data_IF_744631976834
#
_entry.id   IF_744631976834
#
_cell.length_a   1.000
_cell.length_b   1.000
_cell.length_c   1.000
_cell.angle_alpha   90.00
_cell.angle_beta   90.00
_cell.angle_gamma   90.00
#
_symmetry.space_group_name_H-M   'P 1'
#
loop_
_entity.id
_entity.type
_entity.pdbx_description
1 polymer ?
#
# COMPACT_ATOMS: atom_id res chain seq x y z
N UNK A 1 -0.76 -37.47 -35.18
CA UNK A 1 0.84 -36.70 -34.92
C UNK A 1 0.31 -35.44 -34.86
N UNK A 2 -0.65 -34.67 -35.36
CA UNK A 2 -0.86 -33.51 -35.36
C UNK A 2 -1.54 -32.59 -33.92
N UNK A 3 -2.61 -33.95 -33.89
CA UNK A 3 -2.82 -33.94 -32.29
C UNK A 3 -2.66 -34.00 -31.38
N UNK A 4 -1.51 -35.01 -30.86
CA UNK A 4 -0.81 -34.79 -30.05
C UNK A 4 0.28 -33.17 -29.89
N UNK A 5 0.81 -32.75 -30.93
CA UNK A 5 1.44 -31.01 -30.95
C UNK A 5 0.51 -30.21 -30.03
N UNK A 6 -0.82 -30.61 -30.84
CA UNK A 6 -1.98 -29.10 -30.80
C UNK A 6 -2.00 -29.61 -28.52
N UNK A 7 -2.05 -30.51 -28.33
CA UNK A 7 -2.34 -30.79 -27.05
C UNK A 7 -1.72 -30.91 -26.53
N UNK A 8 -0.48 -31.06 -26.35
CA UNK A 8 1.04 -30.41 -25.37
C UNK A 8 1.00 -29.05 -25.58
N UNK A 9 0.75 -28.10 -26.92
CA UNK A 9 1.09 -26.78 -26.50
C UNK A 9 0.14 -26.25 -26.06
N UNK A 10 -1.30 -26.24 -25.98
CA UNK A 10 -2.39 -25.55 -24.96
C UNK A 10 -2.01 -26.39 -23.65
N UNK A 11 -1.26 -27.80 -23.20
CA UNK A 11 -1.06 -27.86 -21.86
C UNK A 11 0.42 -27.08 -21.80
N UNK A 12 1.27 -26.52 -22.39
CA UNK A 12 2.27 -25.46 -21.93
C UNK A 12 1.81 -23.91 -22.18
N UNK A 13 0.98 -23.35 -22.80
CA UNK A 13 -0.01 -22.52 -22.82
C UNK A 13 -0.40 -22.81 -21.47
N UNK A 14 -1.54 -23.01 -20.53
CA UNK A 14 -2.11 -22.86 -19.82
C UNK A 14 -0.98 -22.95 -18.35
N UNK A 15 -0.05 -23.48 -17.96
CA UNK A 15 1.33 -23.20 -17.06
C UNK A 15 1.88 -22.14 -17.23
N UNK A 16 2.17 -21.84 -18.37
CA UNK A 16 2.46 -19.59 -18.36
C UNK A 16 1.58 -19.09 -18.24
N UNK A 17 0.30 -19.00 -18.34
CA UNK A 17 -0.77 -18.28 -17.90
C UNK A 17 -0.79 -18.71 -16.27
N UNK A 18 -0.71 -19.85 -15.43
CA UNK A 18 -0.54 -19.86 -14.39
C UNK A 18 0.62 -18.91 -13.48
N UNK A 19 1.97 -18.92 -14.38
CA UNK A 19 3.21 -18.70 -13.30
C UNK A 19 3.30 -17.27 -13.64
N UNK A 20 2.26 -16.58 -14.57
CA UNK A 20 1.90 -14.90 -14.34
C UNK A 20 2.06 -14.25 -12.78
N UNK A 21 3.07 -13.98 -12.38
CA UNK A 21 2.84 -13.61 -10.92
C UNK A 21 1.55 -12.75 -11.37
N UNK A 22 0.29 -12.75 -10.33
CA UNK A 22 -0.49 -11.76 -10.11
C UNK A 22 -0.13 -10.95 -9.17
N UNK A 23 0.12 -9.60 -9.69
CA UNK A 23 0.60 -8.32 -9.80
C UNK A 23 -0.17 -7.86 -8.49
N UNK A 24 -0.04 -7.86 -7.37
CA UNK A 24 -1.08 -7.34 -6.36
C UNK A 24 -1.17 -5.88 -6.42
N UNK A 25 -1.96 -5.34 -7.04
CA UNK A 25 -2.28 -4.07 -7.45
C UNK A 25 -2.00 -3.20 -6.08
N UNK A 26 -1.20 -2.18 -5.88
CA UNK A 26 -0.86 -1.38 -4.59
C UNK A 26 -2.12 -1.00 -4.07
N UNK A 27 -2.94 -1.47 -3.11
CA UNK A 27 -4.01 -0.93 -2.68
C UNK A 27 -4.56 0.48 -2.52
N UNK A 28 -3.22 1.55 -2.20
CA UNK A 28 -3.25 2.69 -2.15
C UNK A 28 -3.23 3.25 -3.77
N UNK A 29 -2.79 2.27 -4.71
CA UNK A 29 -3.18 3.04 -6.33
C UNK A 29 -4.29 2.45 -6.86
N UNK A 30 -5.01 1.90 -6.20
CA UNK A 30 -6.65 1.72 -6.83
C UNK A 30 -7.20 2.83 -7.48
N UNK A 31 -7.38 3.28 -8.72
CA UNK A 31 -7.77 4.27 -9.52
C UNK A 31 -9.14 4.79 -8.89
N UNK A 32 -10.05 3.38 -8.90
CA UNK A 32 -11.61 3.83 -8.64
C UNK A 32 -11.74 4.41 -7.39
N UNK A 33 -11.25 4.29 -6.23
CA UNK A 33 -11.44 4.76 -5.30
C UNK A 33 -10.70 5.79 -4.66
N UNK A 34 -9.55 5.92 -5.47
CA UNK A 34 -8.59 7.78 -5.74
C UNK A 34 -9.91 8.39 -6.35
N UNK A 35 -10.60 8.24 -7.40
CA UNK A 35 -11.75 8.76 -8.78
C UNK A 35 -12.54 9.18 -7.22
N UNK A 36 -13.39 8.15 -6.62
CA UNK A 36 -14.05 8.64 -5.66
C UNK A 36 -14.17 9.19 -4.38
N UNK A 37 -12.81 9.45 -4.27
CA UNK A 37 -12.20 10.16 -3.19
C UNK A 37 -11.70 11.59 -3.12
N UNK A 38 -12.07 11.86 -4.80
CA UNK A 38 -11.15 13.13 -5.33
C UNK A 38 -12.72 13.71 -5.30
N UNK A 39 -13.84 13.31 -6.03
CA UNK A 39 -15.24 13.57 -6.27
C UNK A 39 -15.73 13.88 -5.02
N UNK A 40 -15.60 13.24 -4.12
CA UNK A 40 -16.05 13.19 -2.63
C UNK A 40 -15.94 14.76 -1.95
N UNK A 41 -14.14 14.95 -2.00
CA UNK A 41 -13.77 15.94 -0.97
C UNK A 41 -13.09 17.21 -2.28
N UNK A 42 -13.68 17.26 -3.57
CA UNK A 42 -13.58 17.64 -5.08
C UNK A 42 -13.66 19.64 -4.47
N UNK A 43 -15.19 19.94 -3.50
CA UNK A 43 -15.52 21.39 -3.42
C UNK A 43 -14.18 21.39 -2.07
N UNK A 44 -14.31 20.56 -1.42
CA UNK A 44 -13.00 21.25 -0.31
C UNK A 44 -12.01 21.73 -1.13
N UNK A 45 -11.53 23.26 0.02
CA UNK A 45 -10.31 23.56 -0.08
C UNK A 45 -9.07 22.75 0.16
N UNK A 46 -8.29 21.93 -0.09
CA UNK A 46 -7.52 20.99 0.22
C UNK A 46 -6.34 21.79 0.76
N UNK A 47 -5.91 22.88 0.07
CA UNK A 47 -4.88 23.54 0.73
C UNK A 47 -5.22 24.15 2.05
N UNK A 48 -6.13 24.47 2.46
CA UNK A 48 -6.45 24.45 3.74
C UNK A 48 -6.48 23.36 5.31
N UNK A 49 -6.12 22.20 4.83
CA UNK A 49 -5.68 20.84 5.85
C UNK A 49 -4.30 20.91 6.36
N UNK A 50 -3.38 21.64 7.78
CA UNK A 50 -2.72 22.52 7.83
C UNK A 50 -1.12 21.46 7.87
N UNK A 51 -1.76 20.08 8.26
CA UNK A 51 -0.58 19.01 8.03
C UNK A 51 -0.28 18.44 6.50
N UNK A 52 -1.08 18.50 5.97
CA UNK A 52 -1.12 17.92 4.54
C UNK A 52 -1.89 16.70 4.37
N UNK A 53 -2.32 16.47 5.63
CA UNK A 53 -2.68 15.12 5.99
C UNK A 53 -4.27 14.96 6.57
N UNK A 54 -5.22 14.25 5.52
CA UNK A 54 -6.84 14.52 6.36
C UNK A 54 -6.98 12.46 6.38
N UNK A 55 -7.27 12.56 7.31
CA UNK A 55 -7.77 10.94 7.60
C UNK A 55 -8.55 10.35 6.77
N UNK A 56 -9.77 11.70 6.93
CA UNK A 56 -11.27 11.00 5.80
C UNK A 56 -10.91 11.01 4.23
N UNK A 57 -9.78 11.35 3.80
CA UNK A 57 -9.41 11.05 2.62
C UNK A 57 -8.19 10.34 2.22
N UNK A 58 -8.15 9.11 3.45
CA UNK A 58 -7.37 8.24 3.14
C UNK A 58 -8.22 7.09 3.06
N UNK A 59 -7.41 5.96 2.02
CA UNK A 59 -8.16 4.73 2.08
C UNK A 59 -7.11 4.05 3.47
N UNK A 60 -8.29 3.63 4.36
CA UNK A 60 -8.06 3.10 5.60
C UNK A 60 -7.91 1.96 5.14
N UNK A 61 -6.69 1.05 5.65
CA UNK A 61 -6.13 -0.28 6.00
C UNK A 61 -6.07 -1.11 7.05
N UNK A 62 -5.73 0.18 8.57
CA UNK A 62 -5.62 0.30 9.42
C UNK A 62 -6.85 0.88 10.53
N UNK A 63 -6.93 0.69 11.44
CA UNK A 63 -8.01 1.19 12.21
C UNK A 63 -6.89 2.56 13.39
N UNK A 64 -7.06 3.69 12.89
CA UNK A 64 -6.01 4.68 13.43
C UNK A 64 -6.21 4.74 14.71
N UNK A 65 -7.52 4.42 15.37
CA UNK A 65 -7.69 4.95 16.92
C UNK A 65 -7.00 3.94 17.65
N UNK A 66 -6.67 2.79 17.48
CA UNK A 66 -5.36 1.49 18.01
C UNK A 66 -3.93 2.18 17.83
N UNK A 67 -3.70 3.71 17.41
CA UNK A 67 -2.43 4.09 17.12
C UNK A 67 -2.59 5.40 17.41
N UNK A 68 -3.15 5.49 19.15
CA UNK A 68 -3.50 7.06 19.25
C UNK A 68 -2.58 7.37 20.28
N UNK A 69 -1.53 6.36 20.83
CA UNK A 69 -0.66 6.74 21.41
C UNK A 69 -0.57 7.41 23.50
N UNK A 70 -2.11 6.79 23.85
CA UNK A 70 -1.94 6.44 24.93
C UNK A 70 -1.55 5.42 25.53
N UNK A 71 -1.32 4.37 25.19
CA UNK A 71 -0.51 3.19 25.80
C UNK A 71 0.67 2.98 25.07
N UNK A 72 2.13 3.67 25.82
CA UNK A 72 3.26 3.49 25.30
C UNK A 72 3.65 1.99 25.72
N UNK A 73 3.59 1.04 24.71
CA UNK A 73 4.13 -0.64 24.57
C UNK A 73 5.68 -0.33 24.61
N UNK A 74 6.34 -0.62 25.77
CA UNK A 74 8.04 -0.64 25.77
C UNK A 74 8.35 -1.42 24.90
N UNK A 75 8.03 -2.15 24.02
CA UNK A 75 8.17 -3.11 22.21
C UNK A 75 6.80 -2.35 21.61
N UNK A 76 7.22 -1.38 20.84
CA UNK A 76 6.04 -1.22 19.62
C UNK A 76 6.49 -2.31 18.47
N UNK A 77 6.11 -3.37 18.93
CA UNK A 77 6.40 -4.54 17.97
C UNK A 77 4.66 -4.57 17.28
N UNK A 78 4.81 -4.14 15.52
CA UNK A 78 3.64 -4.23 14.81
C UNK A 78 4.22 -5.43 13.92
N UNK A 79 3.28 -6.58 13.57
CA UNK A 79 3.30 -7.21 11.92
C UNK A 79 3.67 -6.40 11.24
N UNK A 80 4.17 -7.73 9.97
CA UNK A 80 4.50 -6.70 9.14
C UNK A 80 3.67 -6.01 7.75
N UNK A 81 2.87 -7.09 8.02
CA UNK A 81 1.18 -6.74 7.17
C UNK A 81 1.08 -5.20 7.12
N UNK A 82 0.30 -5.33 9.16
CA UNK A 82 0.00 -4.35 9.72
C UNK A 82 0.62 -2.69 9.67
N UNK A 83 1.98 -2.67 9.39
CA UNK A 83 3.12 -1.98 9.32
C UNK A 83 2.96 -1.54 8.16
N UNK A 84 2.73 -2.27 7.16
CA UNK A 84 2.58 -2.01 5.43
C UNK A 84 1.57 -1.54 5.51
N UNK A 85 0.13 -1.61 5.76
CA UNK A 85 -1.44 -0.84 5.83
C UNK A 85 -1.44 0.18 6.69
N UNK A 86 -0.30 0.36 7.75
CA UNK A 86 -0.13 1.84 8.39
C UNK A 86 0.34 2.85 7.30
N UNK A 87 1.67 2.73 6.43
CA UNK A 87 2.35 3.33 5.79
C UNK A 87 1.18 4.01 4.15
N UNK A 88 0.64 2.95 4.05
CA UNK A 88 -0.08 3.06 2.99
C UNK A 88 -1.48 3.78 3.54
N UNK A 89 -2.20 3.45 4.55
CA UNK A 89 -3.29 4.53 4.71
C UNK A 89 -2.47 5.91 5.25
N UNK A 90 -1.35 6.23 5.68
CA UNK A 90 -1.01 7.36 5.92
C UNK A 90 -0.73 8.20 4.52
N UNK A 91 0.24 7.44 3.83
CA UNK A 91 0.58 8.01 2.46
C UNK A 91 -0.97 8.70 1.31
N UNK A 92 -1.65 7.25 1.51
CA UNK A 92 -3.52 7.80 0.86
C UNK A 92 -4.05 8.92 1.25
N UNK A 93 -3.91 9.36 2.52
CA UNK A 93 -4.12 10.03 3.01
C UNK A 93 -3.84 11.82 2.95
N UNK A 94 -2.62 11.62 2.09
CA UNK A 94 -2.26 12.91 1.72
C UNK A 94 -3.07 13.46 0.57
N UNK A 95 -3.22 15.21 0.65
CA UNK A 95 -3.92 15.61 -0.18
C UNK A 95 -2.91 16.66 -0.54
N UNK A 96 -1.70 17.18 -0.41
CA UNK A 96 -0.70 17.25 -1.46
C UNK A 96 0.63 16.31 -1.58
N UNK A 97 1.98 16.56 -0.85
CA UNK A 97 3.36 16.41 -1.14
C UNK A 97 3.11 14.84 -0.08
N UNK A 98 3.39 13.27 -0.74
CA UNK A 98 3.48 12.60 -0.12
C UNK A 98 4.60 12.47 0.83
N UNK A 99 4.09 12.03 2.18
CA UNK A 99 4.73 12.30 3.36
C UNK A 99 6.14 11.74 3.49
N UNK A 100 6.79 10.59 2.69
CA UNK A 100 7.31 9.78 2.75
C UNK A 100 7.90 9.26 1.25
N UNK A 101 8.65 8.28 0.59
CA UNK A 101 8.94 7.66 -0.57
C UNK A 101 7.89 6.44 -0.50
N UNK A 102 7.95 5.48 -1.82
CA UNK A 102 6.96 4.91 -1.97
C UNK A 102 7.11 3.69 -0.86
N UNK A 103 5.61 2.74 -0.57
CA UNK A 103 5.58 2.28 1.04
C UNK A 103 6.42 0.87 0.23
N UNK A 104 6.82 0.24 -0.93
CA UNK A 104 7.62 -0.63 -1.13
C UNK A 104 9.32 -0.82 -1.09
N UNK A 105 9.31 0.87 -1.36
CA UNK A 105 11.11 0.78 -1.13
C UNK A 105 11.12 0.95 0.57
N UNK A 106 10.30 1.49 0.97
CA UNK A 106 10.33 1.00 2.89
C UNK A 106 10.41 -0.11 3.11
N UNK A 107 9.66 -1.21 2.52
CA UNK A 107 9.66 -2.69 3.02
C UNK A 107 10.71 -3.19 2.59
N UNK A 108 11.37 -3.44 1.33
CA UNK A 108 12.44 -3.67 0.63
C UNK A 108 13.67 -3.21 1.48
N UNK A 109 13.63 -2.23 2.11
CA UNK A 109 14.95 -1.66 3.14
C UNK A 109 14.65 -2.55 4.42
N UNK A 110 13.43 -2.54 4.67
CA UNK A 110 12.88 -3.54 5.72
C UNK A 110 13.87 -4.83 6.01
N UNK A 111 13.13 -5.40 4.61
CA UNK A 111 13.73 -6.94 4.37
C UNK A 111 15.31 -6.99 4.55
N UNK A 112 16.01 -6.08 4.24
CA UNK A 112 17.72 -5.69 3.90
C UNK A 112 18.45 -5.12 5.53
N UNK A 113 17.39 -5.01 6.16
CA UNK A 113 18.16 -4.07 7.46
C UNK A 113 18.50 -5.13 8.25
N UNK A 114 19.80 -5.21 8.78
CA UNK A 114 20.62 -5.98 9.80
C UNK A 114 20.44 -5.44 11.07
N UNK A 115 20.25 -4.39 11.07
CA UNK A 115 21.02 -2.99 12.57
C UNK A 115 19.60 -3.29 13.73
N UNK A 116 18.14 -3.64 13.01
CA UNK A 116 16.83 -3.59 13.89
C UNK A 116 16.03 -2.14 13.69
N UNK A 117 16.89 -1.16 12.64
CA UNK A 117 16.45 0.20 12.45
C UNK A 117 15.82 0.53 11.12
N UNK A 118 15.04 1.63 10.49
CA UNK A 118 14.51 1.58 9.23
C UNK A 118 14.27 3.08 8.90
N UNK A 119 15.03 3.56 8.39
CA UNK A 119 14.74 4.89 7.88
C UNK A 119 13.65 5.21 7.14
N UNK A 120 12.78 5.65 7.16
CA UNK A 120 11.69 5.98 6.43
C UNK A 120 11.52 7.18 6.09
N UNK A 121 12.41 8.50 6.58
CA UNK A 121 12.50 9.59 5.47
C UNK A 121 11.52 10.57 5.99
N UNK A 122 10.93 10.20 7.24
CA UNK A 122 10.10 11.40 8.05
C UNK A 122 10.90 12.80 8.18
#
# INVERSE_FOLDING_TARGET
MKKLFSSSLITILSVIFCALPASGQSLEDNAEVREFLDDMFGQLDMSKVPTGLLRDYAFELVDFDRYDGKVLTDSNYVEKTTFEYLLRSIRSSAVGEKPFRPVNSILDDMHNVNDGSIAVGI
#
